data_IF_665815389237
#
_entry.id   IF_665815389237
#
_cell.length_a   1.000
_cell.length_b   1.000
_cell.length_c   1.000
_cell.angle_alpha   90.00
_cell.angle_beta   90.00
_cell.angle_gamma   90.00
#
_symmetry.space_group_name_H-M   'P 1'
#
loop_
_entity.id
_entity.type
_entity.pdbx_description
1 polymer ?
#
# COMPACT_ATOMS: atom_id res chain seq x y z
N UNK A 1 42.27 16.71 3.10
CA UNK A 1 42.38 17.49 1.39
C UNK A 1 41.05 16.57 1.00
N UNK A 2 41.42 15.50 0.39
CA UNK A 2 40.61 14.62 -0.49
C UNK A 2 39.15 14.20 -0.03
N UNK A 3 38.95 14.14 1.39
CA UNK A 3 37.64 14.15 1.88
C UNK A 3 36.98 15.55 1.43
N UNK A 4 37.80 16.77 1.58
CA UNK A 4 36.49 18.03 1.16
C UNK A 4 36.25 17.89 0.11
N UNK A 5 37.19 17.68 -1.04
CA UNK A 5 36.22 17.40 -2.53
C UNK A 5 35.65 17.07 -2.98
N UNK A 6 35.91 15.45 -2.61
CA UNK A 6 34.78 14.49 -2.61
C UNK A 6 33.31 14.66 -1.95
N UNK A 7 33.02 15.53 -0.95
CA UNK A 7 32.11 15.97 -0.26
C UNK A 7 31.09 17.13 -1.30
N UNK A 8 32.56 17.94 -1.65
CA UNK A 8 31.42 19.03 -2.77
C UNK A 8 30.77 18.50 -4.16
N UNK A 9 31.80 17.21 -4.82
CA UNK A 9 31.19 16.55 -6.12
C UNK A 9 29.46 15.74 -5.27
N UNK A 10 29.51 15.31 -4.17
CA UNK A 10 28.76 14.53 -4.06
C UNK A 10 27.50 15.44 -3.63
N UNK A 11 27.54 17.00 -3.13
CA UNK A 11 26.95 17.71 -2.96
C UNK A 11 26.16 18.30 -4.15
N UNK A 12 26.96 18.55 -4.89
CA UNK A 12 26.25 18.93 -6.22
C UNK A 12 25.70 18.02 -7.53
N UNK A 13 25.58 17.07 -7.36
CA UNK A 13 25.21 15.94 -7.48
C UNK A 13 24.01 15.58 -6.90
N UNK A 14 23.39 15.62 -5.50
CA UNK A 14 22.31 15.75 -4.88
C UNK A 14 21.68 16.59 -4.85
N UNK A 15 21.96 18.19 -5.22
CA UNK A 15 21.17 18.95 -5.71
C UNK A 15 20.71 18.62 -6.71
N UNK A 16 21.19 18.58 -7.68
CA UNK A 16 20.83 18.33 -9.27
C UNK A 16 19.53 16.67 -9.09
N UNK A 17 20.28 15.69 -8.46
CA UNK A 17 18.76 14.71 -8.59
C UNK A 17 17.86 15.44 -8.03
N UNK A 18 17.66 16.02 -6.95
CA UNK A 18 16.82 16.78 -5.79
C UNK A 18 15.42 17.95 -7.02
N UNK A 19 16.48 18.44 -7.39
CA UNK A 19 15.69 19.76 -8.47
C UNK A 19 14.67 18.99 -9.48
N UNK A 20 15.54 17.85 -9.77
CA UNK A 20 14.49 16.96 -10.62
C UNK A 20 13.38 15.89 -10.34
N UNK A 21 14.04 15.73 -9.23
CA UNK A 21 12.79 14.48 -8.63
C UNK A 21 11.60 15.39 -7.95
N UNK A 22 11.85 15.94 -7.57
CA UNK A 22 10.96 16.80 -6.10
C UNK A 22 10.70 18.25 -7.17
N UNK A 23 9.19 18.51 -6.45
CA UNK A 23 9.00 19.81 -7.01
C UNK A 23 9.68 20.64 -5.61
N UNK A 24 9.59 22.18 -5.86
CA UNK A 24 9.39 23.04 -4.99
C UNK A 24 8.76 22.89 -4.06
N UNK A 25 8.82 22.91 -2.45
CA UNK A 25 8.20 23.14 -1.74
C UNK A 25 7.58 21.68 -1.24
N UNK A 26 8.10 20.09 -2.03
CA UNK A 26 8.20 18.86 -1.36
C UNK A 26 8.43 18.29 -0.43
N UNK A 27 8.19 17.92 0.36
CA UNK A 27 8.51 16.80 1.65
C UNK A 27 9.44 15.85 1.63
N UNK A 28 10.93 15.89 1.64
CA UNK A 28 11.71 15.08 1.51
C UNK A 28 12.11 14.65 3.49
N UNK A 29 11.62 13.19 3.86
CA UNK A 29 12.29 12.69 4.59
C UNK A 29 13.68 12.05 4.68
N UNK A 30 14.64 12.70 5.33
CA UNK A 30 15.85 12.08 5.66
C UNK A 30 15.92 11.07 6.94
N UNK A 31 16.84 10.25 6.60
CA UNK A 31 16.83 9.31 7.55
C UNK A 31 17.98 8.72 7.67
N UNK A 32 18.54 9.01 9.23
CA UNK A 32 20.33 8.26 9.24
C UNK A 32 19.83 7.41 9.99
N UNK A 33 20.99 6.67 8.76
CA UNK A 33 21.19 5.07 9.74
C UNK A 33 22.63 5.13 9.88
N UNK A 34 22.77 5.88 11.30
CA UNK A 34 24.37 6.00 11.83
C UNK A 34 25.42 6.25 10.85
N UNK A 35 25.08 7.18 10.50
CA UNK A 35 26.17 7.92 9.30
C UNK A 35 26.16 9.30 10.28
N UNK A 36 27.08 9.93 11.00
CA UNK A 36 27.64 11.13 11.26
C UNK A 36 27.82 12.06 10.21
N UNK A 37 27.52 11.70 8.93
CA UNK A 37 27.62 12.99 8.31
C UNK A 37 26.66 13.93 7.89
N UNK A 38 27.19 15.09 8.76
CA UNK A 38 25.69 15.83 8.70
C UNK A 38 26.15 16.94 7.13
N UNK A 39 27.22 16.49 6.45
CA UNK A 39 27.43 17.98 5.11
C UNK A 39 26.32 17.67 4.33
N UNK A 40 25.64 16.12 4.07
CA UNK A 40 24.55 15.77 2.83
C UNK A 40 23.30 16.47 3.81
N UNK A 41 22.64 16.30 4.96
CA UNK A 41 22.07 16.99 5.60
C UNK A 41 22.08 18.88 5.41
N UNK A 42 22.93 18.91 5.61
CA UNK A 42 22.80 20.42 5.59
C UNK A 42 23.15 21.28 4.21
N UNK A 43 23.94 20.31 3.48
CA UNK A 43 22.99 20.51 1.74
C UNK A 43 22.28 20.70 1.07
N UNK A 44 21.33 19.90 2.09
CA UNK A 44 20.14 19.90 1.42
C UNK A 44 19.17 20.49 2.16
N UNK A 45 19.44 21.02 3.44
CA UNK A 45 18.87 22.24 3.95
C UNK A 45 18.99 23.44 3.48
N UNK A 46 20.02 23.72 3.04
CA UNK A 46 20.74 25.19 2.35
C UNK A 46 20.15 25.32 0.84
N UNK A 47 20.03 24.25 0.44
CA UNK A 47 19.08 24.09 -0.69
C UNK A 47 17.80 25.47 -0.91
N UNK A 48 16.82 25.10 0.53
CA UNK A 48 15.64 26.02 0.57
C UNK A 48 14.48 25.31 -0.54
N UNK A 49 14.53 24.36 -0.59
CA UNK A 49 13.93 23.48 -2.21
C UNK A 49 12.79 23.05 -1.51
N UNK A 50 12.95 22.02 -0.09
CA UNK A 50 12.51 21.36 -0.19
C UNK A 50 12.18 21.88 1.72
N UNK A 51 10.79 20.64 2.17
CA UNK A 51 10.96 20.76 3.66
C UNK A 51 11.39 19.15 4.28
N UNK A 52 12.43 19.13 4.86
CA UNK A 52 13.24 17.99 4.94
C UNK A 52 12.89 17.66 6.79
N UNK A 53 12.43 16.57 6.65
CA UNK A 53 12.37 15.82 8.26
C UNK A 53 12.77 14.71 8.18
N UNK A 54 14.03 15.18 9.30
CA UNK A 54 15.36 14.55 9.69
C UNK A 54 14.81 13.45 10.74
N UNK A 55 15.33 12.07 10.93
CA UNK A 55 14.52 11.24 11.65
C UNK A 55 15.43 9.93 11.64
N UNK A 56 15.41 9.38 13.18
CA UNK A 56 15.70 8.06 13.23
C UNK A 56 14.95 7.36 12.74
N UNK A 57 15.27 5.71 12.45
CA UNK A 57 14.36 4.62 11.85
C UNK A 57 13.70 4.16 13.02
N UNK A 58 13.39 4.61 14.17
CA UNK A 58 13.08 3.80 15.31
C UNK A 58 11.89 4.62 15.90
N UNK A 59 11.59 6.05 15.18
CA UNK A 59 10.59 7.07 15.74
C UNK A 59 9.73 7.42 14.17
N UNK A 60 8.28 6.34 14.58
CA UNK A 60 6.97 6.31 13.76
C UNK A 60 6.73 8.16 13.42
N UNK A 61 6.17 8.27 12.00
CA UNK A 61 5.99 9.20 11.84
C UNK A 61 4.43 9.48 10.58
N UNK A 62 3.82 10.16 11.05
CA UNK A 62 2.10 10.50 10.62
C UNK A 62 1.85 11.56 9.32
N UNK A 63 3.03 11.81 8.67
CA UNK A 63 2.76 12.66 7.41
C UNK A 63 3.45 11.47 6.28
N UNK A 64 2.67 12.00 5.32
CA UNK A 64 2.78 11.21 3.47
C UNK A 64 4.25 11.62 3.55
N UNK A 65 5.12 10.61 3.26
CA UNK A 65 6.26 11.04 2.36
C UNK A 65 6.39 11.09 0.84
N UNK A 66 6.87 11.73 0.56
CA UNK A 66 6.84 12.55 -0.86
C UNK A 66 8.50 11.92 -1.46
N UNK A 67 9.38 11.83 -0.29
CA UNK A 67 10.76 11.10 -1.26
C UNK A 67 11.56 10.50 0.38
N UNK A 68 12.57 9.82 -0.06
CA UNK A 68 13.16 9.37 0.83
C UNK A 68 14.72 9.90 0.40
N UNK A 69 15.48 10.34 1.32
CA UNK A 69 17.26 10.17 1.46
C UNK A 69 17.37 9.41 2.28
N UNK A 70 17.98 8.32 2.38
CA UNK A 70 18.54 7.67 3.20
C UNK A 70 20.12 7.58 3.24
N UNK A 71 20.68 7.57 4.48
CA UNK A 71 22.30 7.81 4.24
C UNK A 71 22.84 6.54 5.39
N UNK A 72 23.14 5.41 5.04
CA UNK A 72 23.05 3.73 5.59
C UNK A 72 24.95 4.29 5.89
N UNK A 73 25.88 3.83 6.99
CA UNK A 73 26.89 3.43 7.11
C UNK A 73 26.94 2.42 6.13
N UNK A 74 26.66 1.19 6.03
CA UNK A 74 27.31 0.25 5.26
C UNK A 74 25.91 -0.63 4.73
N UNK A 75 26.12 -1.94 4.45
CA UNK A 75 25.34 -2.69 3.67
C UNK A 75 24.35 -3.72 5.53
N UNK A 76 25.48 -3.86 6.08
CA UNK A 76 25.11 -4.67 7.19
C UNK A 76 23.90 -3.77 8.01
N UNK A 77 23.89 -2.23 8.10
CA UNK A 77 23.38 -1.65 8.71
C UNK A 77 22.16 -0.85 7.92
N UNK A 78 22.37 -0.89 6.36
CA UNK A 78 20.85 -0.69 6.14
C UNK A 78 19.98 -1.91 6.07
N UNK A 79 20.56 -3.02 6.02
CA UNK A 79 19.69 -4.45 6.35
C UNK A 79 18.62 -4.18 7.82
N UNK A 80 19.77 -3.97 8.13
CA UNK A 80 19.27 -3.70 10.13
C UNK A 80 18.49 -2.91 10.55
N UNK A 81 18.58 -1.91 9.65
CA UNK A 81 17.35 -0.72 10.09
C UNK A 81 16.44 -0.59 9.13
N UNK A 82 16.51 -0.94 7.76
CA UNK A 82 15.58 -0.24 6.71
C UNK A 82 14.03 -1.22 6.98
N UNK A 83 14.08 -2.36 7.31
CA UNK A 83 12.89 -3.09 7.50
C UNK A 83 12.06 -2.22 8.52
N UNK A 84 12.63 -1.21 9.55
CA UNK A 84 11.79 -0.36 10.48
C UNK A 84 10.86 0.36 9.53
N UNK A 85 11.44 0.96 8.41
CA UNK A 85 11.24 1.49 7.74
C UNK A 85 9.81 1.40 7.11
N UNK A 86 9.67 0.15 6.43
CA UNK A 86 8.38 -0.43 5.66
C UNK A 86 7.37 -0.84 6.91
N UNK A 87 7.40 -0.69 8.19
CA UNK A 87 7.26 -0.75 9.41
C UNK A 87 5.67 0.07 9.84
N UNK A 88 6.02 1.35 9.05
CA UNK A 88 5.34 2.67 8.99
C UNK A 88 4.16 3.42 8.58
N UNK A 89 3.25 3.69 8.95
CA UNK A 89 1.88 4.05 8.60
C UNK A 89 2.28 5.17 7.06
N UNK A 90 3.55 5.51 7.19
CA UNK A 90 3.88 6.73 6.04
C UNK A 90 4.60 5.90 5.12
N UNK A 91 4.86 4.65 5.15
CA UNK A 91 5.60 3.93 4.35
C UNK A 91 5.48 3.77 2.63
N UNK A 92 5.86 3.94 2.24
CA UNK A 92 5.19 4.01 0.44
C UNK A 92 6.53 4.19 -0.45
N UNK A 93 6.55 3.02 -1.11
CA UNK A 93 7.55 2.75 -1.80
C UNK A 93 7.44 2.85 -3.51
N UNK A 94 6.84 3.74 -3.61
CA UNK A 94 6.49 4.16 -5.11
C UNK A 94 6.67 5.30 -5.10
N UNK A 95 7.60 6.46 -4.30
CA UNK A 95 8.04 7.49 -4.49
C UNK A 95 9.57 7.24 -4.80
N UNK A 96 10.40 8.25 -4.73
CA UNK A 96 11.69 8.29 -5.26
C UNK A 96 12.12 7.57 -4.15
N UNK A 97 13.58 7.23 -4.12
CA UNK A 97 14.70 6.66 -2.98
C UNK A 97 16.13 7.30 -3.40
N UNK A 98 16.74 8.50 -2.82
CA UNK A 98 18.43 8.51 -3.11
C UNK A 98 18.38 7.70 -1.81
N UNK A 99 19.67 6.82 -2.00
CA UNK A 99 20.47 6.06 -0.80
C UNK A 99 21.76 6.18 -0.88
N UNK A 100 22.39 6.86 0.03
CA UNK A 100 24.13 7.31 0.19
C UNK A 100 24.78 6.06 0.76
N UNK A 101 25.15 5.22 0.65
CA UNK A 101 26.03 4.81 1.03
C UNK A 101 27.39 5.63 2.06
N UNK A 102 27.60 5.59 3.25
CA UNK A 102 29.29 5.35 3.51
C UNK A 102 30.33 4.66 2.55
N UNK A 103 30.19 3.85 3.04
CA UNK A 103 31.12 2.68 2.74
C UNK A 103 29.86 1.44 1.76
N UNK A 104 30.34 1.02 0.75
CA UNK A 104 29.74 0.10 -0.18
C UNK A 104 30.38 -0.40 -1.44
N UNK A 105 30.83 -2.12 -1.01
CA UNK A 105 31.37 -2.87 -2.07
C UNK A 105 30.86 -3.01 -3.61
N UNK A 106 31.53 -2.76 -4.13
CA UNK A 106 30.76 -3.09 -5.73
C UNK A 106 29.96 -4.62 -5.59
N UNK A 107 30.67 -5.53 -4.71
CA UNK A 107 29.31 -6.87 -4.43
C UNK A 107 28.35 -6.97 -4.40
N UNK A 108 28.40 -5.73 -3.33
CA UNK A 108 27.68 -5.88 -2.07
C UNK A 108 26.49 -5.08 -3.26
N UNK A 109 26.43 -4.29 -4.09
CA UNK A 109 25.21 -3.07 -4.99
C UNK A 109 23.78 -3.83 -5.24
N UNK A 110 24.32 -6.11 -5.09
CA UNK A 110 22.87 -6.61 -6.22
C UNK A 110 22.03 -6.70 -4.56
N UNK A 111 23.09 -7.13 -3.31
CA UNK A 111 22.30 -7.13 -2.31
C UNK A 111 21.44 -6.08 -2.11
N UNK A 112 21.46 -5.14 -1.95
CA UNK A 112 21.26 -3.83 -1.21
C UNK A 112 20.04 -4.04 -2.98
N UNK A 113 19.62 -3.52 -3.92
CA UNK A 113 18.66 -3.93 -4.91
C UNK A 113 18.16 -4.91 -4.72
N UNK A 114 18.54 -6.54 -3.83
CA UNK A 114 17.36 -7.51 -3.37
C UNK A 114 16.56 -6.87 -2.43
N UNK A 115 17.09 -6.04 -1.67
CA UNK A 115 16.72 -5.86 -0.69
C UNK A 115 15.62 -4.80 -0.58
N UNK A 116 15.94 -4.06 -1.30
CA UNK A 116 14.75 -2.96 -1.81
C UNK A 116 14.12 -3.40 -2.56
N UNK A 117 14.37 -4.53 -3.73
CA UNK A 117 13.13 -5.06 -4.29
C UNK A 117 12.19 -5.68 -3.37
N UNK A 118 12.90 -6.43 -2.32
CA UNK A 118 11.79 -6.96 -1.49
C UNK A 118 11.07 -6.08 -1.06
N UNK A 119 11.16 -5.02 -0.46
CA UNK A 119 10.24 -3.85 -0.46
C UNK A 119 9.23 -2.88 -1.30
N UNK A 120 9.16 -3.94 -2.50
CA UNK A 120 9.01 -2.86 -3.50
C UNK A 120 9.54 -1.78 -4.02
N UNK A 121 11.11 -1.58 -3.76
CA UNK A 121 11.06 0.01 -3.48
C UNK A 121 11.98 -0.14 -5.38
N UNK A 122 11.21 0.38 -6.19
CA UNK A 122 11.57 0.66 -7.77
C UNK A 122 12.21 2.15 -8.24
N UNK A 123 11.72 2.98 -7.36
CA UNK A 123 12.07 4.42 -7.98
C UNK A 123 13.32 5.07 -7.01
N UNK A 124 14.67 4.02 -7.81
CA UNK A 124 15.86 4.20 -6.70
C UNK A 124 17.02 4.38 -7.30
N UNK A 125 17.92 5.65 -6.71
CA UNK A 125 19.49 5.75 -6.92
C UNK A 125 20.15 5.23 -5.26
N UNK A 126 21.20 4.46 -6.20
CA UNK A 126 22.34 4.38 -4.74
C UNK A 126 23.36 5.00 -5.19
N UNK A 127 23.74 5.92 -4.09
CA UNK A 127 25.28 6.35 -4.53
C UNK A 127 26.84 5.72 -3.38
N UNK A 128 27.51 5.17 -4.01
CA UNK A 128 28.13 5.07 -2.97
C UNK A 128 29.59 6.49 -2.86
N UNK A 129 29.19 6.69 -1.54
CA UNK A 129 29.89 7.71 -1.02
C UNK A 129 31.67 7.46 -0.66
N UNK A 130 31.89 6.85 -0.95
CA UNK A 130 33.93 6.08 -1.25
C UNK A 130 34.18 7.16 -2.44
N UNK A 131 35.56 7.70 -2.58
CA UNK A 131 35.83 7.45 -3.25
C UNK A 131 35.51 7.25 -4.74
N UNK A 132 35.15 8.20 -5.68
CA UNK A 132 34.60 8.26 -6.92
C UNK A 132 33.00 7.86 -6.77
N UNK A 133 32.27 9.16 -6.57
CA UNK A 133 30.85 8.24 -6.38
C UNK A 133 30.09 8.11 -7.37
N UNK A 134 30.03 6.67 -7.72
CA UNK A 134 29.31 6.01 -9.22
C UNK A 134 27.64 6.05 -9.00
N UNK A 135 26.77 6.36 -9.19
CA UNK A 135 25.09 5.80 -9.25
C UNK A 135 25.20 4.46 -9.61
N UNK A 136 24.07 4.37 -9.32
CA UNK A 136 23.33 2.89 -9.45
C UNK A 136 22.02 2.95 -9.04
N UNK A 137 21.46 1.60 -10.66
CA UNK A 137 19.47 1.60 -10.47
C UNK A 137 19.82 0.34 -10.90
N UNK A 138 18.29 -0.09 -10.63
CA UNK A 138 17.68 -1.41 -11.22
C UNK A 138 16.73 -1.17 -11.91
N UNK A 139 15.79 -1.58 -12.96
CA UNK A 139 14.91 -1.89 -13.36
C UNK A 139 13.78 -3.16 -12.85
N UNK A 140 13.12 -3.65 -12.46
CA UNK A 140 12.68 -5.08 -12.27
C UNK A 140 11.50 -5.40 -13.46
N UNK A 141 11.71 -4.43 -13.84
CA UNK A 141 10.50 -4.36 -15.13
C UNK A 141 10.90 -4.55 -16.54
N UNK A 142 12.22 -4.55 -16.60
CA UNK A 142 12.85 -4.87 -17.64
C UNK A 142 12.82 -6.70 -17.79
N UNK A 143 12.73 -7.07 -19.26
CA UNK A 143 12.46 -8.56 -19.46
C UNK A 143 11.51 -8.92 -18.85
N UNK A 144 10.50 -8.72 -18.86
CA UNK A 144 9.17 -9.16 -18.35
C UNK A 144 9.82 -9.94 -16.75
N UNK A 145 10.72 -8.99 -16.22
CA UNK A 145 10.98 -8.80 -14.78
C UNK A 145 9.53 -8.96 -13.51
N UNK A 146 8.80 -8.28 -14.16
CA UNK A 146 6.83 -8.05 -13.32
C UNK A 146 7.59 -7.57 -12.17
N UNK A 147 8.85 -6.91 -11.49
CA UNK A 147 8.47 -6.56 -10.42
C UNK A 147 9.09 -7.74 -9.20
N UNK A 148 9.79 -8.51 -9.67
CA UNK A 148 9.89 -9.87 -8.76
C UNK A 148 11.00 -10.23 -8.98
N UNK A 149 12.00 -9.77 -9.74
CA UNK A 149 13.35 -10.10 -10.49
C UNK A 149 13.57 -8.70 -11.12
N UNK A 150 15.01 -8.79 -11.08
CA UNK A 150 15.74 -7.95 -12.31
C UNK A 150 16.85 -8.76 -12.60
N UNK A 151 17.50 -8.66 -14.13
CA UNK A 151 18.40 -8.72 -14.33
C UNK A 151 19.82 -8.31 -14.63
N UNK A 152 20.05 -7.17 -14.24
CA UNK A 152 21.02 -6.41 -14.14
C UNK A 152 21.12 -5.04 -13.79
N UNK A 153 22.55 -4.57 -12.78
CA UNK A 153 22.44 -3.55 -12.35
C UNK A 153 22.64 -2.32 -13.43
N UNK A 154 22.45 -0.90 -12.99
CA UNK A 154 22.23 0.19 -14.17
C UNK A 154 23.35 0.88 -13.32
N UNK A 155 25.16 1.24 -13.92
CA UNK A 155 25.43 2.05 -13.41
C UNK A 155 25.51 3.19 -14.21
N UNK A 156 25.34 3.94 -14.08
CA UNK A 156 25.36 5.90 -14.97
C UNK A 156 26.89 6.72 -14.18
N UNK A 157 27.50 6.07 -14.03
CA UNK A 157 29.21 6.55 -13.64
C UNK A 157 29.28 7.07 -12.72
N UNK A 158 29.94 8.32 -12.89
CA UNK A 158 30.18 8.91 -11.70
C UNK A 158 29.36 10.06 -11.38
N UNK A 159 29.29 11.16 -10.55
CA UNK A 159 28.09 11.62 -10.30
C UNK A 159 28.24 13.32 -10.84
N UNK A 160 29.47 13.35 -11.35
CA UNK A 160 29.65 14.57 -11.96
C UNK A 160 29.76 14.78 -13.40
N UNK A 161 29.68 13.51 -13.99
CA UNK A 161 29.83 13.34 -15.27
C UNK A 161 28.24 12.46 -15.74
N UNK A 162 27.61 11.66 -14.63
CA UNK A 162 26.03 11.07 -14.95
C UNK A 162 25.44 12.31 -15.92
N UNK A 163 24.39 12.00 -16.51
CA UNK A 163 23.95 13.06 -17.32
C UNK A 163 22.49 12.74 -17.27
N UNK A 164 22.32 13.00 -15.76
CA UNK A 164 21.25 13.27 -15.01
C UNK A 164 19.70 12.76 -15.30
N UNK A 165 19.35 13.81 -16.10
CA UNK A 165 17.96 14.02 -17.11
C UNK A 165 17.69 12.91 -18.47
N UNK A 166 18.45 12.67 -18.70
CA UNK A 166 17.92 11.22 -19.76
C UNK A 166 18.08 9.66 -19.09
N UNK A 167 18.97 9.50 -18.53
CA UNK A 167 19.49 8.28 -18.10
C UNK A 167 18.60 7.31 -17.19
N UNK A 168 18.29 8.09 -16.12
CA UNK A 168 17.36 7.79 -15.11
C UNK A 168 16.14 7.40 -14.71
N UNK A 169 15.77 7.50 -15.60
CA UNK A 169 14.07 8.16 -15.82
C UNK A 169 13.32 7.41 -17.03
N UNK A 170 13.88 6.91 -17.81
CA UNK A 170 13.27 6.30 -18.90
C UNK A 170 13.60 4.92 -18.44
N UNK A 171 13.27 4.05 -17.88
CA UNK A 171 12.90 2.77 -17.28
C UNK A 171 12.17 2.40 -18.42
N UNK A 172 13.01 1.35 -19.47
CA UNK A 172 12.11 0.51 -20.29
C UNK A 172 11.36 -0.33 -19.45
N UNK A 173 9.92 -0.19 -19.96
CA UNK A 173 9.11 -0.95 -19.29
C UNK A 173 8.13 -1.90 -20.43
N UNK A 174 8.71 -3.02 -19.86
CA UNK A 174 7.80 -4.41 -20.94
C UNK A 174 6.40 -4.26 -20.59
N UNK A 175 5.65 -3.27 -19.97
CA UNK A 175 4.36 -3.38 -19.63
C UNK A 175 3.89 -4.62 -18.51
N UNK A 176 2.83 -4.93 -18.27
CA UNK A 176 2.57 -6.12 -17.97
C UNK A 176 2.70 -7.31 -18.44
N UNK A 177 2.85 -7.56 -19.76
CA UNK A 177 3.11 -8.65 -20.58
C UNK A 177 4.00 -9.54 -20.35
N UNK A 178 3.14 -10.67 -20.03
CA UNK A 178 3.45 -12.15 -19.67
C UNK A 178 3.50 -11.66 -18.12
N UNK A 179 3.46 -11.20 -17.69
CA UNK A 179 3.53 -11.22 -15.85
C UNK A 179 2.32 -12.03 -15.18
N UNK A 180 2.53 -12.89 -14.49
CA UNK A 180 1.88 -13.69 -13.38
C UNK A 180 1.67 -13.37 -12.49
N UNK A 181 -0.16 -12.50 -12.60
CA UNK A 181 -0.40 -12.26 -11.14
C UNK A 181 -1.30 -13.57 -9.81
N UNK A 182 -0.61 -13.68 -8.52
CA UNK A 182 -1.32 -15.18 -8.37
C UNK A 182 -2.35 -14.18 -7.61
N UNK A 183 -3.88 -14.32 -7.63
CA UNK A 183 -5.04 -13.84 -7.39
C UNK A 183 -5.75 -14.61 -6.26
N UNK A 184 -5.96 -14.32 -5.27
CA UNK A 184 -6.58 -15.02 -4.06
C UNK A 184 -7.83 -14.18 -3.88
N UNK A 185 -8.94 -14.78 -3.34
CA UNK A 185 -10.41 -14.19 -3.04
C UNK A 185 -11.35 -15.11 -1.98
N UNK A 186 -11.96 -14.48 -1.09
CA UNK A 186 -13.35 -15.65 -0.25
C UNK A 186 -14.13 -15.63 -1.56
N UNK A 187 -15.03 -16.64 -1.35
CA UNK A 187 -16.23 -17.55 -2.44
C UNK A 187 -17.24 -16.44 -1.71
N UNK A 188 -18.10 -15.59 -1.92
CA UNK A 188 -18.57 -14.36 -1.36
C UNK A 188 -19.50 -13.81 -2.95
N UNK A 189 -20.14 -14.50 -3.29
CA UNK A 189 -20.93 -14.42 -4.71
C UNK A 189 -21.66 -12.93 -4.30
N UNK A 190 -22.31 -12.46 -5.48
CA UNK A 190 -21.72 -12.56 -6.52
C UNK A 190 -20.94 -11.76 -7.23
N UNK A 191 -20.21 -11.51 -6.06
CA UNK A 191 -18.60 -10.57 -6.98
C UNK A 191 -17.76 -11.67 -6.70
N UNK A 192 -17.26 -12.73 -6.17
CA UNK A 192 -16.20 -13.86 -6.35
C UNK A 192 -17.29 -15.39 -6.20
N UNK A 193 -16.61 -16.58 -6.96
CA UNK A 193 -17.26 -17.42 -6.98
C UNK A 193 -16.28 -18.43 -7.29
N UNK A 194 -16.40 -19.10 -6.32
CA UNK A 194 -15.65 -20.56 -6.70
C UNK A 194 -15.86 -21.53 -7.54
N UNK A 195 -15.52 -21.79 -8.71
CA UNK A 195 -16.16 -22.88 -9.41
C UNK A 195 -16.20 -24.34 -9.50
N UNK A 196 -15.19 -24.58 -8.33
CA UNK A 196 -14.77 -25.74 -7.41
C UNK A 196 -16.16 -26.31 -6.53
N UNK A 197 -16.77 -25.06 -6.00
CA UNK A 197 -17.78 -25.23 -5.49
C UNK A 197 -19.02 -25.20 -5.50
N UNK A 198 -19.39 -25.08 -7.25
CA UNK A 198 -20.37 -24.52 -7.66
C UNK A 198 -20.65 -25.66 -8.15
N UNK A 199 -21.79 -26.67 -7.79
CA UNK A 199 -22.48 -27.68 -8.13
C UNK A 199 -23.24 -27.83 -10.06
N UNK A 200 -23.27 -26.85 -10.01
CA UNK A 200 -24.03 -26.08 -11.81
C UNK A 200 -22.92 -26.57 -12.62
N UNK A 201 -23.68 -26.92 -13.81
CA UNK A 201 -23.22 -27.53 -15.64
C UNK A 201 -22.02 -26.56 -16.12
N UNK A 202 -22.74 -25.06 -15.38
CA UNK A 202 -21.80 -24.04 -16.57
C UNK A 202 -21.26 -23.25 -14.81
N UNK A 203 -20.11 -23.00 -15.34
CA UNK A 203 -19.21 -22.62 -13.40
C UNK A 203 -18.91 -20.81 -14.24
N UNK A 204 -19.99 -20.36 -13.31
CA UNK A 204 -19.94 -19.08 -12.84
C UNK A 204 -18.98 -18.23 -12.16
N UNK A 205 -18.23 -17.46 -12.64
CA UNK A 205 -17.28 -16.03 -12.71
C UNK A 205 -18.16 -15.05 -11.34
N UNK A 206 -17.21 -14.55 -10.77
CA UNK A 206 -17.57 -13.46 -10.18
C UNK A 206 -17.96 -12.50 -10.70
N UNK A 207 -18.33 -11.37 -10.37
CA UNK A 207 -18.21 -9.96 -11.29
C UNK A 207 -16.88 -9.40 -11.27
N UNK A 208 -15.84 -9.29 -10.35
CA UNK A 208 -14.67 -8.84 -10.18
C UNK A 208 -13.37 -9.99 -11.13
N UNK A 209 -13.65 -11.03 -11.21
CA UNK A 209 -12.78 -12.18 -11.49
C UNK A 209 -13.40 -11.53 -12.92
N UNK A 210 -14.53 -11.25 -13.58
CA UNK A 210 -14.30 -11.19 -15.08
C UNK A 210 -13.83 -9.86 -15.11
N UNK A 211 -13.94 -8.63 -14.21
CA UNK A 211 -13.27 -7.63 -14.50
C UNK A 211 -11.43 -8.02 -14.70
N UNK A 212 -11.24 -8.57 -13.71
CA UNK A 212 -9.44 -8.73 -13.38
C UNK A 212 -9.19 -9.63 -14.96
N UNK A 213 -10.07 -10.55 -15.50
CA UNK A 213 -9.50 -11.17 -16.88
C UNK A 213 -9.96 -10.45 -17.60
N UNK A 214 -10.87 -9.41 -18.02
CA UNK A 214 -10.69 -8.36 -18.94
C UNK A 214 -9.49 -7.64 -19.29
N UNK A 215 -9.53 -7.24 -17.83
CA UNK A 215 -7.79 -6.41 -18.21
C UNK A 215 -6.42 -7.54 -17.89
N UNK A 216 -6.75 -8.42 -17.90
CA UNK A 216 -5.44 -9.39 -18.10
C UNK A 216 -5.36 -9.41 -19.63
N UNK A 217 -7.04 -9.82 -20.45
CA UNK A 217 -6.71 -9.77 -21.90
C UNK A 217 -5.77 -8.40 -22.74
N UNK A 218 -6.36 -7.24 -22.01
CA UNK A 218 -6.22 -6.18 -22.81
C UNK A 218 -4.37 -6.10 -21.99
N UNK A 219 -4.11 -6.08 -21.09
CA UNK A 219 -2.67 -5.38 -20.78
C UNK A 219 -1.70 -7.16 -20.95
N UNK A 220 -1.85 -8.01 -21.30
CA UNK A 220 -1.59 -9.27 -21.90
C UNK A 220 -0.74 -9.73 -20.85
N UNK A 221 -1.69 -9.96 -19.21
CA UNK A 221 -1.07 -10.42 -18.02
C UNK A 221 -1.68 -12.10 -17.72
N UNK A 222 -1.34 -12.76 -17.37
CA UNK A 222 -1.86 -13.82 -16.98
C UNK A 222 -2.31 -13.63 -15.49
N UNK A 223 -3.21 -14.48 -14.82
CA UNK A 223 -4.10 -14.74 -13.87
C UNK A 223 -4.36 -15.70 -13.72
N UNK A 224 -3.60 -16.59 -12.15
CA UNK A 224 -4.01 -17.49 -11.90
C UNK A 224 -4.45 -17.51 -9.96
N UNK A 225 -6.09 -18.03 -10.33
CA UNK A 225 -6.71 -18.13 -8.87
C UNK A 225 -6.54 -18.86 -8.01
N UNK A 226 -6.34 -18.44 -6.98
CA UNK A 226 -6.51 -19.81 -5.64
C UNK A 226 -7.56 -19.07 -4.33
N UNK A 227 -8.01 -20.18 -3.94
CA UNK A 227 -9.38 -20.59 -3.74
C UNK A 227 -9.22 -21.20 -1.98
N UNK A 228 -8.03 -20.26 -1.14
CA UNK A 228 -7.68 -20.66 0.03
C UNK A 228 -8.45 -20.03 1.21
N UNK A 229 -8.69 -19.01 1.06
CA UNK A 229 -9.56 -18.32 2.65
C UNK A 229 -10.80 -18.77 2.55
N UNK A 230 -11.27 -18.37 3.89
CA UNK A 230 -12.69 -18.45 4.16
C UNK A 230 -13.24 -17.37 4.35
N UNK A 231 -14.56 -16.62 4.11
CA UNK A 231 -15.43 -15.66 3.88
C UNK A 231 -15.61 -14.83 5.00
N UNK A 232 -15.30 -16.11 5.93
CA UNK A 232 -15.84 -15.41 7.66
C UNK A 232 -14.46 -14.69 8.57
N UNK A 233 -13.26 -15.32 7.52
CA UNK A 233 -12.13 -14.96 8.55
C UNK A 233 -11.67 -13.30 7.55
N UNK A 234 -11.57 -12.27 9.02
CA UNK A 234 -11.52 -10.91 8.13
C UNK A 234 -9.50 -10.84 8.83
N UNK A 235 -9.50 -9.75 7.68
CA UNK A 235 -7.83 -9.24 7.89
C UNK A 235 -8.20 -7.83 8.70
N UNK A 236 -7.34 -8.29 10.23
CA UNK A 236 -6.57 -6.74 10.87
C UNK A 236 -5.25 -6.46 10.26
N UNK A 237 -5.30 -5.28 10.48
CA UNK A 237 -4.11 -4.72 10.24
C UNK A 237 -3.46 -3.85 11.96
N UNK A 238 -2.45 -4.57 11.76
CA UNK A 238 -1.89 -3.69 13.76
C UNK A 238 -1.29 -2.23 13.57
N UNK A 239 -0.74 -2.30 14.66
CA UNK A 239 -0.16 -0.67 14.15
C UNK A 239 1.36 -0.30 13.90
N UNK A 240 2.00 -1.51 13.56
CA UNK A 240 3.36 -1.92 13.01
C UNK A 240 2.78 -2.15 11.79
N UNK A 241 1.59 -1.66 10.83
CA UNK A 241 1.40 -2.40 9.47
C UNK A 241 1.43 -3.72 9.22
N UNK A 242 1.76 -4.58 10.25
CA UNK A 242 1.56 -5.90 9.72
C UNK A 242 0.01 -6.53 9.51
N UNK A 243 -0.46 -6.89 8.51
CA UNK A 243 -1.49 -7.82 8.38
C UNK A 243 -1.74 -9.04 9.09
N UNK A 244 -2.64 -9.18 9.64
CA UNK A 244 -2.88 -10.69 10.24
C UNK A 244 -4.71 -10.73 9.38
N UNK A 245 -4.89 -12.91 8.57
CA UNK A 245 -5.84 -13.00 8.12
C UNK A 245 -5.44 -13.16 6.73
N UNK A 246 -6.39 -13.27 6.12
CA UNK A 246 -5.81 -13.37 4.30
C UNK A 246 -5.03 -12.45 3.90
N UNK A 247 -5.28 -10.91 4.07
CA UNK A 247 -4.23 -9.93 3.78
C UNK A 247 -2.79 -10.42 4.22
N UNK A 248 -2.64 -11.01 4.71
CA UNK A 248 -0.80 -11.40 5.70
C UNK A 248 -0.36 -11.93 4.22
N UNK A 249 -1.33 -12.81 3.51
CA UNK A 249 -0.57 -13.61 2.18
C UNK A 249 0.05 -12.49 1.51
N UNK A 250 -0.60 -11.30 0.89
CA UNK A 250 0.16 -10.34 0.42
C UNK A 250 1.84 -10.03 0.60
N UNK A 251 1.43 -9.69 2.09
CA UNK A 251 3.14 -9.15 2.61
C UNK A 251 4.06 -10.46 2.57
N UNK A 252 3.78 -11.28 2.67
CA UNK A 252 4.55 -12.52 2.73
C UNK A 252 4.89 -12.51 0.91
N UNK A 253 4.06 -12.22 0.13
CA UNK A 253 4.18 -12.68 -1.43
C UNK A 253 3.70 -13.62 -1.74
N UNK A 254 3.13 -14.50 -0.54
CA UNK A 254 2.27 -15.64 -1.23
C UNK A 254 1.03 -15.84 -2.52
N UNK A 255 0.52 -14.50 -2.49
CA UNK A 255 -0.68 -13.69 -3.65
C UNK A 255 0.36 -12.40 -4.02
N UNK A 256 -0.11 -11.83 -5.21
CA UNK A 256 0.49 -10.54 -5.69
C UNK A 256 -1.09 -9.51 -5.44
N UNK A 257 -2.39 -9.98 -5.85
CA UNK A 257 -3.73 -9.43 -5.70
C UNK A 257 -4.54 -10.35 -4.77
N UNK A 258 -5.00 -9.62 -4.13
CA UNK A 258 -6.19 -10.11 -3.34
C UNK A 258 -7.48 -9.23 -3.50
N UNK A 259 -8.52 -10.10 -4.17
CA UNK A 259 -9.74 -9.22 -5.08
C UNK A 259 -11.10 -10.03 -3.71
N UNK A 260 -11.60 -9.05 -3.29
CA UNK A 260 -12.78 -9.52 -2.00
C UNK A 260 -13.94 -8.23 -1.98
N UNK A 261 -14.90 -8.89 -1.39
CA UNK A 261 -15.61 -7.36 -0.37
C UNK A 261 -14.95 -6.74 0.84
N UNK A 262 -13.80 -6.23 0.78
CA UNK A 262 -12.93 -5.88 1.10
C UNK A 262 -13.07 -4.05 1.44
N UNK A 263 -14.01 -3.39 3.00
CA UNK A 263 -13.98 -2.68 2.94
C UNK A 263 -12.75 -1.89 3.12
N UNK A 264 -12.57 -0.73 2.06
CA UNK A 264 -11.88 0.08 2.56
C UNK A 264 -11.02 0.87 4.22
N UNK A 265 -10.39 0.62 4.94
CA UNK A 265 -10.22 1.08 5.70
C UNK A 265 -8.76 2.14 6.02
N UNK A 266 -8.57 3.31 6.93
CA UNK A 266 -7.67 4.50 6.69
C UNK A 266 -6.41 3.00 6.90
N UNK A 267 -6.33 2.51 7.49
CA UNK A 267 -5.25 1.67 8.13
C UNK A 267 -4.79 0.38 6.80
N UNK A 268 -5.72 0.10 6.04
CA UNK A 268 -5.43 -1.02 4.67
C UNK A 268 -5.30 -0.10 3.51
N UNK A 269 -5.19 1.29 3.13
CA UNK A 269 -4.74 2.32 2.83
C UNK A 269 -3.37 2.69 2.74
N UNK A 270 -3.22 2.39 4.02
CA UNK A 270 -1.52 3.20 4.33
C UNK A 270 -0.54 1.67 4.34
N UNK A 271 -1.04 0.23 4.71
CA UNK A 271 -0.58 -0.76 4.56
C UNK A 271 -0.40 -1.72 3.18
N UNK A 272 -1.45 -1.05 2.39
CA UNK A 272 -1.57 -1.80 0.67
C UNK A 272 -1.93 -0.72 -0.33
N UNK A 273 -1.32 -1.28 -1.36
CA UNK A 273 -2.23 -0.09 -2.63
C UNK A 273 -3.35 -0.58 -2.87
N UNK A 274 -3.92 0.02 -3.78
CA UNK A 274 -5.29 -0.65 -4.06
C UNK A 274 -5.64 0.03 -5.90
N UNK A 275 -6.30 -0.35 -6.50
CA UNK A 275 -6.48 -0.08 -7.93
C UNK A 275 -7.88 0.87 -7.85
N UNK A 276 -8.93 0.27 -7.38
CA UNK A 276 -10.15 1.29 -7.41
C UNK A 276 -11.58 0.44 -6.14
N UNK A 277 -12.06 1.40 -5.77
CA UNK A 277 -12.88 0.97 -5.10
C UNK A 277 -14.63 0.88 -5.40
N UNK A 278 -14.98 -0.33 -6.41
CA UNK A 278 -16.32 -0.07 -7.30
C UNK A 278 -17.54 0.50 -6.68
N UNK A 279 -17.48 0.18 -5.16
CA UNK A 279 -19.18 0.17 -4.79
C UNK A 279 -18.71 1.53 -3.55
N UNK A 280 -17.65 2.36 -3.67
CA UNK A 280 -17.29 3.24 -2.82
C UNK A 280 -18.46 4.56 -2.50
N UNK A 281 -19.07 4.64 -2.86
CA UNK A 281 -20.43 5.38 -3.30
C UNK A 281 -21.63 4.88 -3.01
N UNK A 282 -21.57 3.59 -2.98
CA UNK A 282 -22.94 2.24 -2.33
C UNK A 282 -22.50 1.70 -0.68
N UNK A 283 -21.42 1.79 -0.13
CA UNK A 283 -21.40 1.33 1.16
C UNK A 283 -21.95 1.87 1.84
N UNK A 284 -23.06 1.18 2.52
CA UNK A 284 -24.16 1.80 2.95
C UNK A 284 -24.12 0.59 4.43
N UNK A 285 -24.31 0.88 5.44
CA UNK A 285 -25.08 0.16 6.59
C UNK A 285 -26.67 -0.36 6.26
N UNK A 286 -26.94 -1.25 5.81
CA UNK A 286 -28.15 -1.91 5.85
C UNK A 286 -28.73 -2.64 7.11
N UNK A 287 -29.57 -2.14 7.33
CA UNK A 287 -30.19 -2.99 8.70
C UNK A 287 -31.14 -3.73 7.87
N UNK A 288 -31.22 -5.04 7.28
CA UNK A 288 -32.19 -6.36 6.98
C UNK A 288 -33.18 -6.74 8.09
N UNK A 289 -34.50 -6.11 8.33
CA UNK A 289 -35.15 -6.47 9.38
C UNK A 289 -36.00 -7.77 8.61
N UNK A 290 -36.45 -8.75 9.41
CA UNK A 290 -37.67 -9.72 8.82
C UNK A 290 -38.82 -8.49 8.64
N UNK A 291 -39.84 -8.96 7.21
CA UNK A 291 -40.77 -8.18 7.07
C UNK A 291 -41.86 -8.46 8.19
N UNK A 292 -42.31 -7.91 8.87
CA UNK A 292 -43.39 -7.96 10.05
C UNK A 292 -44.34 -9.07 8.98
N UNK A 293 -44.29 -9.83 10.21
CA UNK A 293 -46.07 -10.52 9.50
C UNK A 293 -47.25 -10.05 9.92
N UNK A 294 -48.30 -10.70 8.78
CA UNK A 294 -49.50 -9.86 9.18
C UNK A 294 -49.97 -10.07 10.43
N UNK A 295 -49.81 -8.80 11.01
CA UNK A 295 -50.70 -8.79 12.08
C UNK A 295 -52.38 -8.34 12.02
N UNK A 296 -53.29 -9.58 12.34
CA UNK A 296 -54.43 -9.39 12.59
C UNK A 296 -55.32 -7.98 12.93
N UNK A 297 -56.06 -7.53 12.16
CA UNK A 297 -56.60 -6.12 12.34
C UNK A 297 -57.49 -6.42 13.28
N UNK A 298 -57.95 -6.93 14.08
CA UNK A 298 -58.56 -7.07 15.22
C UNK A 298 -57.38 -6.75 16.14
N UNK A 299 -56.08 -6.95 16.18
CA UNK A 299 -55.09 -6.64 17.27
C UNK A 299 -54.57 -5.36 17.20
N UNK A 300 -54.77 -4.19 16.03
CA UNK A 300 -54.69 -2.81 15.82
C UNK A 300 -55.60 -2.31 16.68
N UNK A 301 -57.45 -2.79 16.38
CA UNK A 301 -58.50 -2.19 16.76
C UNK A 301 -58.02 -2.28 18.70
N UNK A 302 -57.66 -3.27 18.91
CA UNK A 302 -57.55 -2.86 20.68
C UNK A 302 -56.13 -2.16 21.27
N UNK A 303 -55.40 -1.83 20.36
CA UNK A 303 -54.55 -0.89 20.47
C UNK A 303 -54.88 0.78 20.35
N UNK A 304 -56.12 1.04 20.01
CA UNK A 304 -57.29 2.64 19.90
C UNK A 304 -57.74 2.48 21.17
N UNK A 305 -58.27 1.07 21.98
CA UNK A 305 -59.00 1.21 23.06
C UNK A 305 -58.03 0.90 24.02
N UNK A 306 -57.30 2.24 24.78
CA UNK A 306 -56.11 2.20 26.19
C UNK A 306 -57.91 1.58 26.65
N UNK A 307 -56.99 0.17 27.67
CA UNK A 307 -57.83 -0.55 28.95
C UNK A 307 -58.45 0.26 30.16
N UNK A 308 -57.53 1.53 30.13
CA UNK A 308 -58.36 2.51 31.23
C UNK A 308 -59.58 3.49 30.40
N UNK A 309 -59.29 3.27 28.98
CA UNK A 309 -60.93 4.10 28.68
C UNK A 309 -61.63 3.26 28.52
N UNK A 310 -61.71 2.18 28.42
CA UNK A 310 -62.67 0.27 28.06
C UNK A 310 -63.52 0.44 29.88
N UNK A 311 -62.16 0.30 30.62
CA UNK A 311 -62.20 0.00 32.32
C UNK A 311 -63.62 1.27 32.31
N UNK A 312 -63.47 2.54 32.92
CA UNK A 312 -63.92 3.67 32.70
C UNK A 312 -65.61 3.93 32.09
N UNK A 313 -65.62 3.26 31.06
CA UNK A 313 -66.77 3.31 29.93
C UNK A 313 -67.80 2.51 30.48
N UNK A 314 -66.96 0.95 30.72
CA UNK A 314 -67.88 -0.43 31.67
C UNK A 314 -68.28 0.42 32.96
N UNK A 315 -67.24 0.63 33.97
CA UNK A 315 -67.94 1.35 35.13
C UNK A 315 -68.94 2.21 35.30
N UNK A 316 -68.80 3.45 34.27
CA UNK A 316 -70.06 3.85 34.02
C UNK A 316 -70.96 3.88 33.43
N UNK A 317 -71.10 2.55 32.43
CA UNK A 317 -71.96 1.73 32.25
C UNK A 317 -73.17 1.05 33.23
N UNK A 318 -72.16 0.67 33.79
CA UNK A 318 -72.53 -0.23 35.37
C UNK A 318 -73.32 0.40 36.32
N UNK A 319 -72.62 2.11 36.77
CA UNK A 319 -73.13 2.52 37.69
C UNK A 319 -74.34 2.93 37.20
N UNK A 320 -74.73 3.55 35.62
CA UNK A 320 -75.70 3.51 35.30
C UNK A 320 -77.15 2.92 35.20
N UNK A 321 -76.73 1.43 35.57
CA UNK A 321 -77.61 0.33 35.43
C UNK A 321 -77.83 0.48 36.65
N UNK A 322 -76.97 0.24 37.72
CA UNK A 322 -77.52 -0.05 38.90
C UNK A 322 -78.34 1.04 39.94
N UNK A 323 -78.02 2.31 38.88
CA UNK A 323 -78.78 3.57 39.55
C UNK A 323 -80.42 3.29 38.74
N UNK A 324 -80.80 2.95 38.18
CA UNK A 324 -81.72 2.73 37.08
C UNK A 324 -83.07 1.52 37.43
#
# INVERSE_FOLDING_TARGET
MLIQENNKEISTCIKRIITHWFNKGSVLTYVDINTFDNDIIKTVYEMQYLTVISRSTEKKVLYQNEGYLITPKNLRAFKDKFMFLSMEEGWKPDVHFLIIFEELELSEINDVFKTLLHYHVFKVLVINGASNSNIYTYNPFENYGCGIVFTRIISYGKCLEANITKSFFDKPVTGLRNCTFRVAFCDTPPFYINPYNDQRKEKLVGLEQFVLQTLSELEQFNVIYTYQFNPEEGSIIGDDMIAYGPMRSIQKGDVDVMIGGLILRPKRVEAFSYLYGHYTNYDGLIILVKKAGLVSNLKNTYIEFDVVLCGTFFYNTVQHWVVS
#
